data_IF_363174730271
#
_entry.id   IF_363174730271
#
_cell.length_a   1.000
_cell.length_b   1.000
_cell.length_c   1.000
_cell.angle_alpha   90.00
_cell.angle_beta   90.00
_cell.angle_gamma   90.00
#
_symmetry.space_group_name_H-M   'P 1'
#
loop_
_entity.id
_entity.type
_entity.pdbx_description
1 polymer ?
#
# COMPACT_ATOMS: atom_id res chain seq x y z
N UNK A 1 19.32 13.31 -20.55
CA UNK A 1 19.16 12.03 -20.08
C UNK A 1 18.72 11.80 -18.59
N UNK A 2 17.64 11.05 -18.56
CA UNK A 2 17.29 10.47 -17.06
C UNK A 2 17.64 9.65 -15.67
N UNK A 3 18.25 9.97 -15.00
CA UNK A 3 18.54 9.32 -14.10
C UNK A 3 17.90 8.72 -13.04
N UNK A 4 18.35 7.67 -11.99
CA UNK A 4 17.40 6.77 -11.76
C UNK A 4 17.84 7.23 -10.10
N UNK A 5 16.35 7.16 -9.56
CA UNK A 5 16.16 7.38 -8.14
C UNK A 5 16.92 5.90 -7.39
N UNK A 6 17.04 5.33 -7.54
CA UNK A 6 17.65 4.32 -7.04
C UNK A 6 18.79 3.58 -7.74
N UNK A 7 19.41 2.58 -6.59
CA UNK A 7 20.93 2.17 -7.46
C UNK A 7 20.49 0.97 -7.99
N UNK A 8 19.22 -0.21 -8.30
CA UNK A 8 18.69 -0.77 -8.43
C UNK A 8 17.97 -0.21 -9.46
N UNK A 9 17.82 0.08 -11.13
CA UNK A 9 16.99 0.10 -12.09
C UNK A 9 17.06 0.08 -13.06
N UNK A 10 16.13 -0.29 -13.99
CA UNK A 10 15.80 -0.65 -15.18
C UNK A 10 15.89 0.61 -16.03
N UNK A 11 16.65 0.38 -17.16
CA UNK A 11 16.08 1.46 -18.52
C UNK A 11 15.52 0.69 -19.62
N UNK A 12 14.71 1.00 -20.22
CA UNK A 12 14.21 0.62 -21.37
C UNK A 12 15.16 0.62 -22.36
N UNK A 13 15.46 -0.51 -23.20
CA UNK A 13 16.25 -0.37 -24.28
C UNK A 13 15.23 -1.17 -25.53
N UNK A 14 14.65 -1.54 -26.09
CA UNK A 14 13.06 -1.88 -26.84
C UNK A 14 12.20 -1.99 -26.17
N UNK A 15 11.00 -1.26 -26.56
CA UNK A 15 9.37 -2.02 -26.80
C UNK A 15 9.17 -3.19 -28.60
N UNK A 16 8.14 -3.52 -28.36
CA UNK A 16 7.37 -4.05 -29.17
C UNK A 16 5.85 -4.05 -28.92
N UNK A 17 5.48 -3.08 -29.52
CA UNK A 17 3.83 -2.76 -29.44
C UNK A 17 2.60 -3.42 -30.12
N UNK A 18 3.52 -3.97 -31.23
CA UNK A 18 2.20 -4.55 -32.54
C UNK A 18 2.47 -5.43 -32.21
N UNK A 19 3.60 -6.82 -32.55
CA UNK A 19 3.47 -7.77 -32.18
C UNK A 19 3.18 -8.67 -30.65
N UNK A 20 2.79 -10.05 -30.81
CA UNK A 20 2.54 -10.97 -29.77
C UNK A 20 3.77 -12.21 -29.75
N UNK A 21 5.16 -11.66 -28.72
CA UNK A 21 5.85 -12.43 -29.09
C UNK A 21 5.22 -14.48 -28.43
N UNK A 22 5.21 -15.18 -29.34
CA UNK A 22 5.11 -16.57 -29.45
C UNK A 22 5.97 -17.00 -28.50
N UNK A 23 5.72 -18.17 -28.25
CA UNK A 23 6.29 -19.66 -27.00
C UNK A 23 7.12 -19.81 -27.95
N UNK A 24 8.20 -20.09 -27.89
CA UNK A 24 9.18 -20.58 -28.55
C UNK A 24 11.33 -19.82 -28.16
N UNK A 25 11.79 -20.75 -28.73
CA UNK A 25 13.70 -20.47 -28.46
C UNK A 25 14.33 -19.40 -29.16
N UNK A 26 14.31 -18.14 -28.19
CA UNK A 26 14.92 -16.80 -28.53
C UNK A 26 16.48 -16.60 -28.08
N UNK A 27 17.26 -16.19 -29.07
CA UNK A 27 18.43 -15.88 -28.86
C UNK A 27 18.70 -13.96 -28.92
N UNK A 28 19.57 -13.99 -27.57
CA UNK A 28 19.68 -12.58 -27.90
C UNK A 28 21.41 -12.35 -27.79
N UNK A 29 21.99 -11.69 -28.71
CA UNK A 29 23.49 -11.45 -28.65
C UNK A 29 23.81 -10.25 -27.92
N UNK A 30 24.55 -10.38 -27.13
CA UNK A 30 25.17 -9.44 -26.28
C UNK A 30 26.23 -8.98 -26.55
N UNK A 31 26.30 -7.50 -27.15
CA UNK A 31 28.05 -7.14 -27.05
C UNK A 31 28.45 -6.52 -25.02
N UNK A 32 29.48 -7.22 -24.86
CA UNK A 32 29.95 -6.76 -23.55
C UNK A 32 30.90 -5.81 -23.63
N UNK A 33 30.27 -4.16 -23.97
CA UNK A 33 31.11 -3.04 -24.31
C UNK A 33 31.30 -2.59 -22.29
N UNK A 34 30.58 -2.97 -21.41
CA UNK A 34 29.95 -1.91 -20.24
C UNK A 34 30.29 -3.33 -19.10
N UNK A 35 32.03 -2.98 -18.81
CA UNK A 35 32.02 -3.67 -17.73
C UNK A 35 31.84 -3.41 -16.32
N UNK A 36 30.86 -4.09 -15.74
CA UNK A 36 29.95 -3.94 -14.12
C UNK A 36 30.82 -4.20 -13.26
N UNK A 37 31.51 -4.79 -13.35
CA UNK A 37 32.76 -6.03 -12.39
C UNK A 37 33.48 -4.85 -11.50
N UNK A 38 33.82 -4.08 -12.47
CA UNK A 38 34.49 -3.20 -11.55
C UNK A 38 34.21 -2.26 -10.45
N UNK A 39 32.53 -1.62 -10.60
CA UNK A 39 32.16 -1.09 -9.97
C UNK A 39 31.37 -2.01 -8.29
N UNK A 40 31.56 -3.42 -8.42
CA UNK A 40 31.02 -4.31 -7.72
C UNK A 40 30.02 -4.04 -8.28
N UNK A 41 28.68 -4.15 -8.91
CA UNK A 41 27.59 -4.31 -9.63
C UNK A 41 27.19 -5.38 -10.68
N UNK A 42 25.87 -5.71 -10.95
CA UNK A 42 25.39 -6.62 -11.69
C UNK A 42 25.02 -6.25 -13.17
N UNK A 43 24.80 -6.63 -14.40
CA UNK A 43 23.56 -6.46 -15.09
C UNK A 43 22.65 -7.42 -15.77
N UNK A 44 21.76 -7.04 -16.17
CA UNK A 44 20.93 -7.97 -16.49
C UNK A 44 19.92 -8.06 -17.62
N UNK A 45 19.25 -8.45 -18.32
CA UNK A 45 18.63 -8.00 -20.05
C UNK A 45 17.16 -8.51 -18.80
N UNK A 46 15.76 -8.03 -18.70
CA UNK A 46 15.05 -8.07 -18.53
C UNK A 46 13.66 -8.15 -19.45
N UNK A 47 12.90 -9.14 -20.01
CA UNK A 47 12.19 -8.92 -20.99
C UNK A 47 10.98 -9.31 -20.34
N UNK A 48 10.13 -7.78 -20.16
CA UNK A 48 8.52 -7.66 -19.78
C UNK A 48 7.50 -7.63 -20.06
N UNK A 49 6.29 -8.20 -20.40
CA UNK A 49 5.28 -6.78 -20.28
C UNK A 49 4.96 -6.26 -19.61
N UNK A 50 4.10 -5.41 -20.04
CA UNK A 50 3.49 -4.06 -19.24
C UNK A 50 1.71 -4.30 -19.22
N UNK A 51 1.21 -4.12 -18.10
CA UNK A 51 0.08 -3.90 -17.31
C UNK A 51 -0.26 -2.40 -17.41
N UNK A 52 -1.67 -2.20 -17.68
CA UNK A 52 -2.42 -0.27 -17.35
C UNK A 52 -1.30 -0.24 -15.83
N UNK A 53 -1.09 -1.37 -14.71
CA UNK A 53 -0.27 -0.85 -13.40
C UNK A 53 1.24 -0.34 -13.57
N UNK A 54 1.75 -1.24 -15.23
CA UNK A 54 3.04 -1.24 -14.95
C UNK A 54 3.79 -2.50 -14.82
N UNK A 55 4.75 -2.42 -14.87
CA UNK A 55 5.53 -3.95 -14.57
C UNK A 55 4.82 -4.61 -13.42
N UNK A 56 5.38 -6.03 -12.99
CA UNK A 56 5.01 -6.81 -12.11
C UNK A 56 5.50 -5.88 -10.46
N UNK A 57 4.72 -5.70 -10.01
CA UNK A 57 4.48 -5.36 -8.64
C UNK A 57 3.37 -5.78 -7.52
N UNK A 58 3.98 -6.87 -6.59
CA UNK A 58 2.83 -7.27 -5.95
C UNK A 58 2.67 -6.52 -4.83
N UNK A 59 3.50 -5.45 -4.04
CA UNK A 59 3.02 -4.79 -2.92
C UNK A 59 2.18 -3.49 -3.40
N UNK A 60 1.84 -3.19 -4.41
CA UNK A 60 0.38 -2.39 -4.44
C UNK A 60 -0.68 -3.57 -4.05
N UNK A 61 -0.91 -4.29 -4.51
CA UNK A 61 -1.96 -5.30 -4.38
C UNK A 61 -2.26 -5.70 -2.72
N UNK A 62 -0.60 -5.86 -2.07
CA UNK A 62 -1.03 -6.56 -0.74
C UNK A 62 -1.46 -5.18 0.10
N UNK A 63 -1.18 -3.94 -0.40
CA UNK A 63 -1.11 -2.74 0.06
C UNK A 63 -2.16 -2.37 0.85
N UNK A 64 -2.78 -2.58 -0.51
CA UNK A 64 -4.87 -2.86 -0.48
C UNK A 64 -5.25 -3.42 0.44
N UNK A 65 -5.03 -5.13 0.17
CA UNK A 65 -5.72 -5.77 0.85
C UNK A 65 -5.42 -5.34 2.49
N UNK A 66 -4.12 -5.09 2.90
CA UNK A 66 -4.08 -5.04 3.94
C UNK A 66 -4.70 -3.87 4.56
N UNK A 67 -5.06 -3.02 4.19
CA UNK A 67 -5.73 -1.67 4.55
C UNK A 67 -7.47 -2.09 4.68
N UNK A 68 -7.59 -3.13 3.56
CA UNK A 68 -8.88 -3.36 3.52
C UNK A 68 -9.29 -4.42 4.94
N UNK A 69 -8.99 -4.67 4.68
CA UNK A 69 -8.93 -5.51 6.36
C UNK A 69 -9.03 -5.54 7.78
N UNK A 70 -7.99 -3.97 7.49
CA UNK A 70 -7.99 -3.36 8.85
C UNK A 70 -9.60 -2.40 9.18
N UNK A 71 -9.98 -1.93 7.87
CA UNK A 71 -11.20 -1.38 7.66
C UNK A 71 -12.47 -2.08 8.24
N UNK A 72 -12.34 -3.08 7.62
CA UNK A 72 -13.16 -4.44 8.19
C UNK A 72 -13.23 -4.66 9.57
N UNK A 73 -12.37 -5.14 10.05
CA UNK A 73 -12.13 -5.36 11.20
C UNK A 73 -12.58 -3.94 12.36
N UNK A 74 -12.25 -3.24 12.10
CA UNK A 74 -12.40 -1.32 12.51
C UNK A 74 -14.71 -1.33 12.41
N UNK A 75 -14.77 -1.74 11.44
CA UNK A 75 -15.62 -1.28 10.80
C UNK A 75 -16.79 -2.81 11.94
N UNK A 76 -16.37 -3.66 11.96
CA UNK A 76 -16.93 -4.88 12.98
C UNK A 76 -16.78 -4.45 14.37
N UNK A 77 -15.62 -3.74 14.51
CA UNK A 77 -15.98 -3.46 16.12
C UNK A 77 -16.71 -2.60 16.55
N UNK A 78 -16.51 -1.44 15.73
CA UNK A 78 -17.42 -0.25 15.45
C UNK A 78 -19.08 -0.63 15.61
N UNK A 79 -19.59 -1.40 15.03
CA UNK A 79 -20.86 -1.72 14.40
C UNK A 79 -21.10 -2.80 16.25
N UNK A 80 -20.17 -3.65 16.64
CA UNK A 80 -20.15 -4.74 17.77
C UNK A 80 -20.46 -3.91 18.48
N UNK A 81 -19.73 -2.70 19.04
CA UNK A 81 -19.81 -2.29 20.27
C UNK A 81 -20.88 -1.09 19.85
N UNK A 82 -21.65 -0.68 19.24
CA UNK A 82 -22.69 -0.04 18.79
C UNK A 82 -23.81 -0.68 19.38
N UNK A 83 -24.18 -1.73 18.47
CA UNK A 83 -25.21 -2.78 19.53
C UNK A 83 -24.94 -3.42 20.71
N UNK A 84 -24.11 -3.19 21.43
CA UNK A 84 -23.81 -3.67 22.68
C UNK A 84 -23.86 -2.73 23.63
N UNK A 85 -23.72 -1.15 23.39
CA UNK A 85 -23.92 -0.07 23.73
C UNK A 85 -24.60 0.95 23.08
N UNK A 86 -26.06 1.27 22.66
CA UNK A 86 -26.11 1.69 22.09
C UNK A 86 -25.98 3.23 22.68
N UNK A 87 -25.72 4.12 22.64
CA UNK A 87 -25.69 5.85 22.98
C UNK A 87 -26.50 6.32 22.14
N UNK A 88 -27.72 7.44 22.97
CA UNK A 88 -28.81 7.64 22.18
C UNK A 88 -28.00 8.98 22.27
N UNK A 89 -28.43 9.40 20.70
CA UNK A 89 -27.73 10.53 20.20
C UNK A 89 -28.54 11.60 20.92
N UNK A 90 -27.84 12.76 21.53
CA UNK A 90 -27.99 13.71 21.65
C UNK A 90 -28.01 13.74 23.59
N UNK A 91 -27.70 12.76 23.90
CA UNK A 91 -27.70 13.01 25.42
C UNK A 91 -26.93 13.50 26.71
N UNK A 92 -27.82 13.96 27.53
CA UNK A 92 -27.25 15.67 28.15
C UNK A 92 -26.36 15.03 29.26
N UNK A 93 -26.83 13.74 30.03
CA UNK A 93 -26.07 13.09 31.16
C UNK A 93 -24.69 13.03 31.05
N UNK A 94 -23.91 13.14 29.90
CA UNK A 94 -22.28 13.24 29.85
C UNK A 94 -21.87 14.93 29.71
N UNK A 95 -22.83 15.89 29.95
CA UNK A 95 -22.38 17.06 29.90
C UNK A 95 -21.58 17.11 31.29
N UNK A 96 -20.49 17.64 31.07
CA UNK A 96 -19.26 18.31 32.40
C UNK A 96 -20.07 19.12 33.18
N UNK A 97 -20.72 19.71 33.23
CA UNK A 97 -21.68 20.49 33.70
C UNK A 97 -22.68 20.23 35.07
N UNK A 98 -23.04 19.27 34.15
CA UNK A 98 -24.40 18.04 34.77
C UNK A 98 -23.80 17.12 35.47
N UNK A 99 -22.79 16.80 36.06
CA UNK A 99 -22.22 15.61 36.51
C UNK A 99 -21.60 16.35 38.31
N UNK A 100 -21.62 17.74 38.11
CA UNK A 100 -20.74 18.83 39.30
C UNK A 100 -22.13 19.12 40.21
N UNK A 101 -22.87 19.28 40.14
CA UNK A 101 -24.37 19.60 40.92
C UNK A 101 -24.58 18.02 41.84
N UNK A 102 -24.18 17.31 41.57
CA UNK A 102 -24.60 15.94 41.68
C UNK A 102 -23.21 15.78 43.07
N UNK A 103 -22.63 16.27 43.39
CA UNK A 103 -21.41 16.21 44.55
C UNK A 103 -22.03 17.41 46.10
N UNK A 104 -22.67 18.24 45.30
CA UNK A 104 -22.54 19.42 46.45
C UNK A 104 -23.94 19.38 46.96
N UNK A 105 -24.21 18.46 47.39
CA UNK A 105 -25.98 17.84 47.59
C UNK A 105 -25.51 17.02 48.93
N UNK A 106 -24.14 16.73 48.90
CA UNK A 106 -23.74 15.76 50.29
C UNK A 106 -23.29 16.39 51.27
N UNK A 107 -22.96 17.68 51.61
CA UNK A 107 -22.14 18.58 52.44
C UNK A 107 -23.06 19.89 53.30
N UNK A 108 -24.14 19.54 53.64
CA UNK A 108 -24.75 20.52 54.66
C UNK A 108 -25.65 20.08 55.74
N UNK A 109 -25.23 19.72 56.93
CA UNK A 109 -25.87 19.20 58.27
C UNK A 109 -26.94 19.18 58.18
#
# INVERSE_FOLDING_TARGET
>A
MRTAGLPDFRKLWGKNEKDTMKMGRYQVEIQYLFPVTKYGGTKSLVISTVSFLGGKNSFLGWAYIVVGVICVVLGCLFTLRHLYKPRKLGDHTYLSWNNNNGQNSGSNN
#
